data_IF_253045301754
#
_entry.id   IF_253045301754
#
_cell.length_a   1.000
_cell.length_b   1.000
_cell.length_c   1.000
_cell.angle_alpha   90.00
_cell.angle_beta   90.00
_cell.angle_gamma   90.00
#
_symmetry.space_group_name_H-M   'P 1'
#
loop_
_entity.id
_entity.type
_entity.pdbx_description
1 polymer ?
#
# COMPACT_ATOMS: atom_id res chain seq x y z
N UNK A 1 -9.05 4.01 12.58
CA UNK A 1 -8.15 3.69 11.96
C UNK A 1 -8.14 4.67 10.88
N UNK A 2 -9.82 4.72 10.18
CA UNK A 2 -10.22 5.63 8.83
C UNK A 2 -9.78 6.86 9.38
N UNK A 3 -10.59 7.60 10.62
CA UNK A 3 -9.94 8.91 11.22
C UNK A 3 -8.09 9.23 10.97
N UNK A 4 -7.76 8.05 11.43
CA UNK A 4 -6.01 8.56 11.68
C UNK A 4 -5.20 8.58 9.93
N UNK A 5 -5.78 8.08 9.34
CA UNK A 5 -5.54 8.28 8.01
C UNK A 5 -5.79 9.53 6.93
N UNK A 6 -7.08 9.33 7.26
CA UNK A 6 -7.93 10.85 6.71
C UNK A 6 -6.96 12.02 7.52
N UNK A 7 -6.74 12.05 8.64
CA UNK A 7 -5.86 12.95 9.61
C UNK A 7 -4.68 13.41 8.96
N UNK A 8 -3.81 12.20 8.43
CA UNK A 8 -2.65 11.90 7.83
C UNK A 8 -2.16 12.81 6.64
N UNK A 9 -3.41 12.78 5.69
CA UNK A 9 -3.67 12.45 4.31
C UNK A 9 -4.09 14.32 4.34
N UNK A 10 -4.84 14.84 5.34
CA UNK A 10 -5.62 16.47 5.36
C UNK A 10 -4.22 16.71 5.91
N UNK A 11 -3.03 16.43 6.85
CA UNK A 11 -2.05 17.03 7.19
C UNK A 11 -0.44 17.38 6.53
N UNK A 12 -0.71 16.81 5.11
CA UNK A 12 0.73 17.05 4.11
C UNK A 12 0.19 18.22 3.18
N UNK A 13 -1.61 19.22 3.50
CA UNK A 13 -2.09 20.29 2.95
C UNK A 13 -2.15 20.19 1.11
N UNK A 14 -2.34 19.23 0.80
CA UNK A 14 -2.19 18.67 -0.63
C UNK A 14 -3.57 19.69 -1.18
N UNK A 15 -4.00 19.76 -2.51
CA UNK A 15 -5.08 20.10 -3.05
C UNK A 15 -6.09 19.24 -3.62
N UNK A 16 -7.09 19.20 -3.35
CA UNK A 16 -8.00 18.21 -3.65
C UNK A 16 -7.87 16.68 -2.58
N UNK A 17 -7.17 17.04 -1.69
CA UNK A 17 -7.20 15.57 -0.61
C UNK A 17 -8.04 15.70 -0.07
N UNK A 18 -9.41 15.70 0.21
CA UNK A 18 -10.52 15.64 0.24
C UNK A 18 -11.32 14.78 -0.90
N UNK A 19 -11.37 15.17 -2.55
CA UNK A 19 -12.03 14.52 -3.03
C UNK A 19 -10.98 12.87 -3.33
N UNK A 20 -9.60 13.13 -3.03
CA UNK A 20 -9.12 11.83 -2.94
C UNK A 20 -10.05 10.75 -1.42
N UNK A 21 -9.81 11.21 -0.62
CA UNK A 21 -10.73 10.53 0.40
C UNK A 21 -11.90 10.21 0.40
N UNK A 22 -13.01 11.15 -0.23
CA UNK A 22 -14.05 10.78 -1.26
C UNK A 22 -14.34 9.84 -2.05
N UNK A 23 -13.42 10.15 -2.97
CA UNK A 23 -12.95 8.15 -4.21
C UNK A 23 -12.84 7.64 -2.91
N UNK A 24 -11.99 7.23 -2.43
CA UNK A 24 -11.73 5.99 -1.89
C UNK A 24 -12.68 5.06 -0.55
N UNK A 25 -13.33 6.30 -0.07
CA UNK A 25 -14.75 5.92 0.38
C UNK A 25 -15.53 5.08 -0.40
N UNK A 26 -16.04 5.90 -1.28
CA UNK A 26 -17.33 5.27 -2.49
C UNK A 26 -16.43 4.35 -3.15
N UNK A 27 -15.09 3.88 -3.11
CA UNK A 27 -14.60 2.74 -4.11
C UNK A 27 -14.37 1.56 -2.79
N UNK A 28 -14.82 2.06 -1.46
CA UNK A 28 -14.95 1.06 -0.27
C UNK A 28 -13.35 0.50 0.23
N UNK A 29 -12.60 1.21 -0.04
CA UNK A 29 -10.97 1.28 0.40
C UNK A 29 -11.15 0.96 2.29
N UNK A 30 -11.62 1.70 2.73
CA UNK A 30 -11.99 1.65 4.37
C UNK A 30 -12.32 -0.06 4.45
N UNK A 31 -13.03 -0.88 3.66
CA UNK A 31 -13.64 -1.86 4.28
C UNK A 31 -12.64 -3.10 3.79
N UNK A 32 -12.11 -2.44 2.54
CA UNK A 32 -11.62 -3.76 1.92
C UNK A 32 -10.33 -4.45 2.35
N UNK A 33 -10.26 -5.63 2.19
CA UNK A 33 -8.71 -6.67 3.03
C UNK A 33 -7.59 -6.44 1.98
N UNK A 34 -6.70 -6.24 2.74
CA UNK A 34 -5.51 -6.13 1.73
C UNK A 34 -4.82 -7.14 1.35
N UNK A 35 -5.07 -8.04 1.46
CA UNK A 35 -5.05 -9.65 0.76
C UNK A 35 -6.03 -10.38 0.51
N UNK A 36 -5.87 -11.42 -0.30
CA UNK A 36 -7.07 -12.71 -0.29
C UNK A 36 -6.80 -13.14 1.32
N UNK A 37 -5.13 -13.90 1.59
CA UNK A 37 -4.76 -14.82 2.39
C UNK A 37 -3.81 -14.04 3.06
N UNK A 38 -3.48 -14.15 4.11
CA UNK A 38 -2.78 -13.50 4.97
C UNK A 38 -2.60 -12.64 5.59
N UNK A 39 -1.82 -11.47 5.64
CA UNK A 39 -2.19 -10.26 6.02
C UNK A 39 -3.26 -9.67 5.97
N UNK A 40 -3.87 -8.75 6.82
CA UNK A 40 -5.20 -8.03 6.12
C UNK A 40 -6.09 -8.77 5.36
N UNK A 41 -6.11 -10.21 5.34
CA UNK A 41 -7.37 -10.70 4.76
C UNK A 41 -8.80 -10.65 5.97
N UNK A 42 -9.19 -9.39 6.05
CA UNK A 42 -10.45 -9.18 7.04
C UNK A 42 -10.60 -7.46 6.27
N UNK A 43 -12.06 -6.93 6.80
CA UNK A 43 -12.81 -6.17 6.47
C UNK A 43 -11.93 -4.62 7.14
N UNK A 44 -11.48 -3.81 6.48
CA UNK A 44 -10.58 -2.78 6.85
C UNK A 44 -9.22 -2.74 7.23
N UNK A 45 -8.77 -4.17 6.37
CA UNK A 45 -7.22 -4.88 6.40
C UNK A 45 -6.29 -3.99 5.66
N UNK A 46 -6.95 -3.15 4.47
CA UNK A 46 -6.30 -2.41 3.50
C UNK A 46 -6.04 -1.12 4.77
N UNK A 47 -6.75 -0.45 4.80
CA UNK A 47 -6.73 0.70 6.00
C UNK A 47 -5.38 0.47 6.75
N UNK A 48 -5.39 -0.29 7.42
CA UNK A 48 -4.51 -0.89 8.90
C UNK A 48 -3.06 -1.18 7.96
N UNK A 49 -3.20 -2.20 7.19
CA UNK A 49 -1.74 -2.06 5.89
C UNK A 49 -1.43 -0.65 5.89
N UNK A 50 -1.94 -0.13 5.31
CA UNK A 50 -1.45 1.68 5.01
C UNK A 50 -0.85 2.12 6.04
N UNK A 51 -1.59 2.00 7.07
CA UNK A 51 -1.14 3.22 8.61
C UNK A 51 0.33 2.17 8.83
N UNK A 52 0.09 0.75 8.70
CA UNK A 52 1.50 -0.13 9.07
C UNK A 52 2.70 0.61 8.21
N UNK A 53 2.28 0.36 7.43
CA UNK A 53 3.57 1.03 5.97
C UNK A 53 3.88 2.36 6.05
N UNK A 54 2.95 3.05 6.31
CA UNK A 54 3.97 4.83 6.72
C UNK A 54 4.32 4.57 8.12
N UNK A 55 3.86 3.96 8.82
CA UNK A 55 4.20 4.12 10.43
C UNK A 55 5.53 3.19 10.42
N UNK A 56 5.80 2.31 9.52
CA UNK A 56 7.26 1.67 9.28
C UNK A 56 7.88 2.75 8.27
N UNK A 57 7.78 3.62 7.49
CA UNK A 57 8.25 4.43 7.07
C UNK A 57 8.90 5.34 7.07
N UNK A 58 8.10 5.97 8.18
CA UNK A 58 8.49 7.15 9.21
C UNK A 58 9.57 6.69 10.12
N UNK A 59 9.16 5.55 10.89
CA UNK A 59 10.44 5.32 11.63
C UNK A 59 11.64 4.83 10.43
N UNK A 60 11.43 4.02 9.56
CA UNK A 60 12.89 3.82 8.76
C UNK A 60 13.40 5.41 8.59
N UNK A 61 12.42 6.26 8.24
CA UNK A 61 12.89 7.93 7.81
C UNK A 61 13.89 8.05 9.02
N UNK A 62 13.55 8.38 10.14
CA UNK A 62 14.04 8.95 11.38
C UNK A 62 15.79 8.19 11.20
N UNK A 63 15.29 6.97 11.15
CA UNK A 63 16.64 6.14 11.42
C UNK A 63 17.68 6.48 10.71
N UNK A 64 17.43 6.47 8.97
CA UNK A 64 18.21 7.09 7.79
C UNK A 64 18.57 8.42 8.29
N UNK A 65 18.13 9.42 8.74
CA UNK A 65 18.01 10.84 8.45
C UNK A 65 19.39 10.91 9.81
N UNK A 66 19.37 9.85 10.49
CA UNK A 66 21.01 10.08 11.39
C UNK A 66 22.03 9.76 11.04
N UNK A 67 21.67 9.01 9.75
CA UNK A 67 22.81 8.59 9.00
C UNK A 67 23.24 9.60 7.77
N UNK A 68 22.03 10.12 7.45
CA UNK A 68 22.13 10.76 5.82
C UNK A 68 20.97 11.94 6.15
N UNK A 69 21.53 13.20 6.69
CA UNK A 69 21.16 14.29 7.46
C UNK A 69 20.30 15.06 5.86
N UNK A 70 21.41 14.55 4.76
CA UNK A 70 21.10 15.50 3.65
C UNK A 70 19.86 14.72 2.63
N UNK A 71 19.31 13.94 3.25
CA UNK A 71 17.72 13.23 2.67
C UNK A 71 16.68 13.89 3.40
N UNK A 72 16.59 14.71 4.09
CA UNK A 72 15.36 15.54 4.98
C UNK A 72 14.84 16.03 3.84
N UNK A 73 14.53 16.84 2.97
CA UNK A 73 13.79 17.51 1.75
C UNK A 73 13.51 15.81 0.81
N UNK A 74 14.60 15.03 0.94
CA UNK A 74 14.10 14.06 -0.38
C UNK A 74 13.21 12.70 0.24
N UNK A 75 13.17 12.83 1.72
CA UNK A 75 12.37 11.84 2.36
C UNK A 75 11.44 12.68 3.00
N UNK A 76 10.68 13.43 2.54
CA UNK A 76 9.08 14.28 3.02
C UNK A 76 8.32 13.73 3.90
N UNK A 77 8.13 14.15 5.17
CA UNK A 77 6.65 13.31 5.50
C UNK A 77 5.69 12.96 4.97
N UNK A 78 5.15 14.52 4.15
CA UNK A 78 4.41 14.78 3.20
C UNK A 78 4.48 13.90 1.94
N UNK A 79 5.10 13.85 1.63
CA UNK A 79 5.52 12.72 0.46
C UNK A 79 5.46 10.94 0.98
N UNK A 80 6.16 10.72 1.65
CA UNK A 80 6.08 9.40 2.87
C UNK A 80 4.44 9.53 2.78
N UNK A 81 3.61 10.29 3.61
CA UNK A 81 1.81 10.09 3.57
C UNK A 81 1.30 9.74 2.69
N UNK A 82 1.98 10.75 1.64
CA UNK A 82 0.79 10.46 0.03
C UNK A 82 1.33 8.76 -0.11
N UNK A 83 2.65 8.26 -0.46
CA UNK A 83 3.23 7.03 -1.14
C UNK A 83 2.32 5.96 0.05
N UNK A 84 2.74 6.07 1.04
CA UNK A 84 2.54 4.89 1.75
C UNK A 84 1.20 4.56 1.77
N UNK A 85 0.32 5.87 1.77
CA UNK A 85 -1.06 5.94 2.35
C UNK A 85 -2.14 5.54 1.07
N UNK A 86 -1.23 5.46 0.13
CA UNK A 86 -1.85 5.43 -1.12
C UNK A 86 -1.34 4.52 -2.05
N UNK A 87 -0.44 3.58 -1.94
CA UNK A 87 0.35 2.70 -2.84
C UNK A 87 -0.56 1.97 -3.04
N UNK A 88 -1.48 1.64 -2.78
CA UNK A 88 -2.29 -0.10 -2.93
C UNK A 88 -3.93 0.03 -2.82
N UNK A 89 -4.50 1.59 -3.24
CA UNK A 89 -5.52 2.25 -3.43
C UNK A 89 -6.35 1.11 -4.69
N UNK A 90 -5.60 0.46 -5.51
CA UNK A 90 -6.41 -0.05 -6.68
C UNK A 90 -6.64 -1.51 -6.12
N UNK A 91 -7.01 -1.92 -4.98
CA UNK A 91 -7.14 -3.32 -3.93
C UNK A 91 -8.50 -2.75 -3.53
N UNK A 92 -9.08 -1.61 -3.62
CA UNK A 92 -10.60 -0.81 -2.46
C UNK A 92 -11.51 -2.14 -3.71
N UNK A 93 -11.30 -2.46 -4.75
CA UNK A 93 -12.27 -3.15 -5.85
C UNK A 93 -11.47 -4.14 -6.29
N UNK A 94 -10.87 -4.57 -5.33
CA UNK A 94 -9.97 -5.95 -6.05
C UNK A 94 -10.11 -7.24 -5.54
N UNK A 95 -11.42 -7.15 -4.47
CA UNK A 95 -11.39 -8.79 -3.96
C UNK A 95 -12.93 -8.57 -3.49
N UNK A 96 -13.66 -9.99 -3.77
CA UNK A 96 -14.69 -10.25 -2.94
C UNK A 96 -15.00 -11.35 -2.27
N UNK A 97 -15.98 -11.16 -1.51
CA UNK A 97 -16.29 -12.60 -0.53
C UNK A 97 -16.91 -13.48 -0.84
N UNK A 98 -16.14 -14.83 -1.32
CA UNK A 98 -17.02 -15.70 -1.39
C UNK A 98 -16.75 -16.87 -0.36
N UNK A 99 -17.43 -17.91 0.08
CA UNK A 99 -18.14 -18.86 0.52
C UNK A 99 -17.66 -20.28 0.20
N UNK A 100 -16.65 -20.86 0.70
CA UNK A 100 -15.69 -22.06 0.07
C UNK A 100 -15.88 -23.26 1.13
N UNK A 101 -16.05 -24.24 0.67
CA UNK A 101 -16.15 -25.29 1.69
C UNK A 101 -14.58 -25.80 1.67
N UNK A 102 -13.65 -25.46 2.95
CA UNK A 102 -12.47 -25.94 3.65
C UNK A 102 -12.60 -26.95 4.82
N UNK A 103 -11.44 -27.60 4.48
CA UNK A 103 -11.20 -29.05 5.52
C UNK A 103 -10.49 -28.49 6.59
N UNK A 104 -11.13 -29.01 7.97
CA UNK A 104 -10.81 -28.21 9.22
C UNK A 104 -9.61 -29.04 9.34
N UNK A 105 -8.62 -28.76 10.88
CA UNK A 105 -7.60 -29.42 11.28
C UNK A 105 -7.80 -31.15 11.48
N UNK A 106 -9.32 -31.37 12.09
CA UNK A 106 -9.64 -32.85 11.86
C UNK A 106 -10.53 -33.37 10.64
N UNK A 107 -10.42 -32.52 9.68
CA UNK A 107 -10.69 -32.91 8.77
C UNK A 107 -11.92 -32.89 8.19
N UNK A 108 -12.78 -32.50 8.85
CA UNK A 108 -14.19 -32.07 8.53
C UNK A 108 -14.27 -31.12 7.17
N UNK A 109 -15.19 -31.02 6.69
CA UNK A 109 -15.14 -29.84 5.82
C UNK A 109 -16.89 -28.90 6.07
N UNK A 110 -15.65 -27.53 6.18
CA UNK A 110 -16.70 -26.77 6.78
C UNK A 110 -17.08 -25.65 5.75
N UNK A 111 -18.10 -24.68 5.80
CA UNK A 111 -18.30 -23.22 4.79
C UNK A 111 -17.69 -22.26 5.29
N UNK A 112 -16.12 -21.97 5.05
CA UNK A 112 -15.91 -20.47 5.77
C UNK A 112 -15.79 -19.24 4.43
N UNK A 113 -16.02 -18.05 4.79
CA UNK A 113 -15.88 -17.08 3.82
C UNK A 113 -14.33 -16.57 3.60
N UNK A 114 -14.19 -16.57 2.31
CA UNK A 114 -12.88 -16.83 1.97
C UNK A 114 -12.84 -15.23 1.24
N UNK A 115 -11.93 -14.54 1.25
CA UNK A 115 -11.15 -13.36 -0.03
C UNK A 115 -11.01 -13.95 -1.57
N UNK A 116 -11.45 -13.51 -2.50
CA UNK A 116 -11.17 -13.93 -4.47
C UNK A 116 -10.68 -12.60 -5.11
N UNK A 117 -10.06 -12.81 -5.75
CA UNK A 117 -9.13 -11.71 -6.67
C UNK A 117 -10.98 -11.47 -7.48
N UNK A 118 -11.73 -10.80 -7.99
CA UNK A 118 -12.33 -9.82 -8.76
C UNK A 118 -11.97 -10.13 -10.06
N UNK A 119 -12.76 -10.31 -10.88
CA UNK A 119 -12.33 -10.53 -12.49
C UNK A 119 -11.98 -9.19 -12.77
N UNK A 120 -10.72 -8.86 -13.23
CA UNK A 120 -10.00 -7.72 -13.12
C UNK A 120 -10.30 -7.24 -15.05
N UNK A 121 -10.94 -6.02 -14.73
CA UNK A 121 -11.47 -5.36 -15.73
C UNK A 121 -10.52 -4.26 -16.25
N UNK A 122 -9.39 -4.01 -15.44
CA UNK A 122 -8.54 -3.28 -15.82
C UNK A 122 -6.87 -4.06 -15.47
N UNK A 123 -6.33 -4.62 -16.43
CA UNK A 123 -5.55 -5.40 -16.11
C UNK A 123 -4.32 -5.01 -16.06
N UNK A 124 -3.27 -4.15 -15.33
CA UNK A 124 -2.27 -3.46 -15.28
C UNK A 124 -2.00 -3.97 -13.88
N UNK A 125 -0.52 -3.77 -13.75
CA UNK A 125 0.50 -3.98 -12.72
C UNK A 125 -0.27 -3.06 -10.99
N UNK A 126 -0.22 -3.86 -10.06
CA UNK A 126 -1.00 -2.99 -8.61
C UNK A 126 -0.49 -1.52 -8.83
N UNK A 127 1.13 -1.03 -8.63
CA UNK A 127 1.61 -0.09 -8.80
C UNK A 127 1.03 0.41 -9.94
N UNK A 128 1.10 0.47 -11.12
CA UNK A 128 0.62 1.24 -12.14
C UNK A 128 -0.69 1.65 -11.91
N UNK A 129 -1.78 0.38 -11.50
CA UNK A 129 -3.02 0.78 -11.48
C UNK A 129 -3.42 1.57 -10.17
N UNK A 130 -2.72 1.91 -9.14
CA UNK A 130 -2.63 2.64 -7.71
C UNK A 130 -2.07 4.24 -8.35
N UNK A 131 -1.05 4.60 -9.00
CA UNK A 131 -0.67 5.65 -9.37
C UNK A 131 -1.10 6.09 -10.65
N UNK A 132 -2.39 5.39 -11.41
CA UNK A 132 -3.15 5.70 -12.27
C UNK A 132 -4.59 6.38 -11.26
N UNK A 133 -4.94 5.41 -10.84
CA UNK A 133 -6.28 5.90 -9.63
C UNK A 133 -5.90 7.32 -9.03
N UNK A 134 -5.04 7.21 -8.36
CA UNK A 134 -4.31 8.51 -7.76
C UNK A 134 -4.81 9.73 -8.23
N UNK A 135 -3.67 9.23 -9.58
CA UNK A 135 -3.79 10.66 -10.40
C UNK A 135 -5.36 11.21 -10.99
N UNK A 136 -6.09 10.40 -11.41
CA UNK A 136 -7.58 10.02 -11.71
C UNK A 136 -8.39 11.28 -10.36
N UNK A 137 -7.98 10.78 -9.32
CA UNK A 137 -8.70 11.44 -8.44
C UNK A 137 -8.11 13.05 -7.98
N UNK A 138 -7.46 13.65 -8.81
CA UNK A 138 -7.06 15.06 -9.09
C UNK A 138 -5.88 15.29 -8.61
N UNK A 139 -5.29 14.66 -7.34
CA UNK A 139 -3.95 14.76 -6.53
C UNK A 139 -2.93 15.33 -7.33
N UNK A 140 -2.36 16.58 -7.03
CA UNK A 140 -1.34 16.58 -7.98
C UNK A 140 -0.20 15.64 -6.99
N UNK A 141 0.47 14.78 -7.49
CA UNK A 141 1.24 13.95 -7.11
C UNK A 141 3.07 13.86 -7.61
N UNK A 142 3.75 14.50 -6.79
CA UNK A 142 5.36 14.60 -7.69
C UNK A 142 5.56 13.55 -8.01
N UNK A 143 6.78 13.28 -9.48
CA UNK A 143 7.13 12.10 -10.12
C UNK A 143 7.79 11.16 -9.14
N UNK A 144 8.53 11.84 -7.84
CA UNK A 144 9.04 10.96 -6.39
C UNK A 144 7.94 10.03 -5.68
N UNK A 145 6.51 10.95 -6.14
CA UNK A 145 5.61 10.21 -5.56
C UNK A 145 5.14 8.85 -6.15
N UNK A 146 4.66 9.36 -7.34
CA UNK A 146 4.26 8.31 -8.37
C UNK A 146 4.93 7.35 -8.71
N UNK A 147 6.47 7.34 -8.62
CA UNK A 147 7.58 6.52 -9.08
C UNK A 147 7.17 5.15 -7.31
N UNK A 148 7.62 6.14 -6.35
CA UNK A 148 7.24 5.25 -5.14
C UNK A 148 6.05 4.26 -4.97
N UNK A 149 5.20 4.58 -5.73
CA UNK A 149 3.60 4.65 -5.69
C UNK A 149 3.36 3.09 -6.84
N UNK A 150 4.40 3.63 -7.70
CA UNK A 150 4.43 2.75 -9.34
C UNK A 150 5.16 0.88 -8.82
N UNK A 151 6.65 1.86 -8.07
CA UNK A 151 7.65 0.37 -7.44
C UNK A 151 7.58 -0.37 -6.08
N UNK A 152 6.33 -0.25 -5.42
CA UNK A 152 6.14 -0.42 -4.13
C UNK A 152 6.23 -1.44 -4.00
N UNK A 153 5.81 -2.53 -5.14
CA UNK A 153 5.81 -4.12 -4.61
C UNK A 153 7.39 -4.51 -4.72
N UNK A 154 8.79 -3.70 -5.56
CA UNK A 154 9.98 -4.06 -5.80
C UNK A 154 10.15 -4.40 -6.98
N UNK A 155 11.47 -5.29 -6.98
CA UNK A 155 12.32 -6.23 -8.40
C UNK A 155 11.51 -7.49 -8.01
N UNK A 156 10.28 -8.07 -7.37
CA UNK A 156 10.13 -9.01 -8.24
C UNK A 156 9.12 -9.69 -9.44
N UNK A 157 9.65 -10.47 -9.85
CA UNK A 157 8.83 -11.22 -11.05
C UNK A 157 8.65 -9.62 -12.24
N UNK A 158 9.95 -8.83 -12.15
CA UNK A 158 10.32 -8.16 -13.54
C UNK A 158 10.66 -8.61 -14.44
N UNK A 159 10.50 -8.04 -15.96
CA UNK A 159 10.71 -8.19 -16.64
C UNK A 159 12.61 -7.12 -16.73
N UNK A 160 13.23 -7.92 -17.60
CA UNK A 160 15.01 -6.91 -17.34
C UNK A 160 14.32 -5.32 -17.48
N UNK A 161 13.34 -5.06 -18.35
CA UNK A 161 13.91 -3.69 -18.44
C UNK A 161 13.18 -2.89 -17.38
N UNK A 162 11.94 -3.45 -16.70
CA UNK A 162 11.13 -3.13 -15.41
C UNK A 162 12.27 -3.17 -14.12
N UNK A 163 12.98 -4.22 -13.99
CA UNK A 163 14.42 -4.58 -13.31
C UNK A 163 15.03 -3.00 -13.42
N UNK A 164 15.35 -2.31 -14.52
CA UNK A 164 16.09 -1.27 -15.22
C UNK A 164 15.74 -0.43 -14.61
N UNK A 165 14.49 -0.11 -14.56
CA UNK A 165 13.61 1.04 -14.17
C UNK A 165 13.51 1.38 -12.88
N UNK A 166 13.00 -0.03 -12.48
CA UNK A 166 13.30 0.25 -10.93
C UNK A 166 14.54 0.60 -10.04
N UNK A 167 15.81 0.19 -10.49
CA UNK A 167 17.07 0.93 -9.98
C UNK A 167 17.05 2.26 -10.59
N UNK A 168 17.05 2.76 -11.72
CA UNK A 168 16.68 4.06 -11.95
C UNK A 168 16.07 4.96 -11.11
N UNK A 169 14.61 4.62 -10.94
CA UNK A 169 13.64 5.36 -9.98
C UNK A 169 14.30 5.39 -8.35
N UNK A 170 15.16 4.12 -7.92
CA UNK A 170 15.73 4.29 -6.90
C UNK A 170 17.23 4.88 -6.98
N UNK A 171 17.53 5.64 -7.67
CA UNK A 171 18.48 6.45 -7.81
C UNK A 171 18.25 7.76 -8.42
N UNK A 172 17.16 7.99 -9.12
CA UNK A 172 16.85 9.46 -8.81
C UNK A 172 16.36 10.16 -6.98
N UNK A 173 15.29 8.82 -6.85
CA UNK A 173 14.84 9.21 -5.33
C UNK A 173 14.84 7.82 -4.27
N UNK A 174 15.35 8.63 -3.22
CA UNK A 174 15.21 7.49 -2.07
C UNK A 174 13.85 6.97 -1.22
N UNK A 175 12.75 7.68 -2.34
CA UNK A 175 11.60 7.46 -1.75
C UNK A 175 10.88 5.55 -2.18
N UNK A 176 10.92 5.28 -3.68
CA UNK A 176 10.96 4.44 -4.07
C UNK A 176 11.11 3.18 -3.21
N UNK A 177 12.75 2.82 -2.81
CA UNK A 177 13.16 2.02 -1.98
C UNK A 177 12.92 1.95 -0.57
N UNK A 178 12.73 3.00 -0.21
CA UNK A 178 11.41 3.07 1.88
C UNK A 178 10.55 2.56 1.49
N UNK A 179 9.62 2.97 0.56
CA UNK A 179 8.12 2.47 0.48
C UNK A 179 8.16 1.20 0.40
N UNK A 180 9.18 0.53 -1.06
CA UNK A 180 9.46 -0.68 -1.25
C UNK A 180 9.90 -1.58 0.31
N UNK A 181 10.91 -1.21 1.11
CA UNK A 181 11.18 -1.60 2.41
C UNK A 181 10.30 -1.78 3.69
N UNK A 182 9.10 -0.34 3.49
CA UNK A 182 8.32 -0.36 4.52
C UNK A 182 7.18 -1.18 4.66
N UNK A 183 6.57 -1.11 3.06
CA UNK A 183 5.31 -2.53 2.94
C UNK A 183 6.24 -3.87 3.15
N UNK A 184 7.28 -3.88 2.63
CA UNK A 184 7.58 -5.49 3.33
C UNK A 184 7.55 -5.62 4.80
N UNK A 185 8.41 -5.13 5.31
CA UNK A 185 8.48 -5.03 6.73
C UNK A 185 6.63 -4.74 7.08
N UNK A 186 5.53 -3.93 7.17
CA UNK A 186 4.86 -3.94 7.42
C UNK A 186 4.05 -5.26 6.78
N UNK A 187 4.19 -6.03 5.89
CA UNK A 187 3.18 -7.43 5.54
C UNK A 187 4.06 -8.28 5.96
N UNK A 188 5.49 -8.82 6.26
CA UNK A 188 6.00 -9.84 6.66
C UNK A 188 6.70 -9.74 8.22
N UNK A 189 6.29 -8.77 8.75
CA UNK A 189 6.72 -8.71 10.34
C UNK A 189 5.59 -7.67 11.13
N UNK A 190 4.99 -6.71 11.06
CA UNK A 190 3.89 -6.38 12.01
C UNK A 190 2.78 -6.98 11.65
N UNK A 191 2.20 -7.59 10.60
CA UNK A 191 0.96 -7.77 10.38
C UNK A 191 1.07 -9.39 10.63
N UNK A 192 2.37 -9.79 10.81
CA UNK A 192 2.43 -11.72 11.21
C UNK A 192 1.68 -11.65 12.57
N UNK A 193 0.56 -12.67 13.10
CA UNK A 193 0.41 -13.29 14.23
C UNK A 193 1.61 -13.89 14.97
N UNK A 194 1.97 -12.51 16.41
CA UNK A 194 2.71 -13.60 17.29
C UNK A 194 2.95 -15.01 16.48
N UNK A 195 4.30 -15.18 16.60
CA UNK A 195 5.02 -16.69 16.95
C UNK A 195 4.24 -17.52 18.16
N UNK A 196 3.26 -19.03 18.30
CA UNK A 196 3.07 -19.02 19.24
C UNK A 196 4.29 -19.59 19.83
N UNK A 197 5.16 -19.24 20.96
CA UNK A 197 6.31 -19.51 21.45
C UNK A 197 5.97 -20.87 22.15
#
# INVERSE_FOLDING_TARGET
>A
MRERFCDILRSTGRENIDYVIEDLEADGFFEAPASAQGHGSYPGGLTEHSLNVYDAAMSMREALLKLRPDLESALSPDSIAIAALLHDVCKADFYTLARRKKKNEIGVYENVDVYEIHDERFPIGHGEKSAMLVLRSGLDISEEELLAIRWHMGPWNLSRDDEKFYRQASRISPLPPLIHAADTMASAILERPAAKI
#
